data_IF_383396767641
#
_entry.id   IF_383396767641
#
_cell.length_a   1.000
_cell.length_b   1.000
_cell.length_c   1.000
_cell.angle_alpha   90.00
_cell.angle_beta   90.00
_cell.angle_gamma   90.00
#
_symmetry.space_group_name_H-M   'P 1'
#
loop_
_entity.id
_entity.type
_entity.pdbx_description
1 polymer ?
#
# COMPACT_ATOMS: atom_id res chain seq x y z
N UNK A 1 38.25 25.38 -60.03
CA UNK A 1 38.89 24.86 -58.98
C UNK A 1 38.04 24.11 -58.32
N UNK A 2 37.75 23.01 -58.06
CA UNK A 2 36.93 22.42 -57.32
C UNK A 2 37.31 22.25 -55.52
N UNK A 3 36.79 23.13 -54.86
CA UNK A 3 37.03 22.33 -52.66
C UNK A 3 37.11 20.82 -53.03
N UNK A 4 37.94 19.71 -52.30
CA UNK A 4 37.69 18.90 -51.79
C UNK A 4 37.41 19.26 -50.35
N UNK A 5 36.52 18.66 -49.90
CA UNK A 5 36.27 18.41 -48.74
C UNK A 5 36.66 16.77 -48.13
N UNK A 6 37.85 17.35 -47.06
CA UNK A 6 38.16 16.34 -45.95
C UNK A 6 37.13 15.63 -45.50
N UNK A 7 37.04 14.31 -45.68
CA UNK A 7 36.01 13.29 -44.50
C UNK A 7 36.68 13.32 -43.34
N UNK A 8 36.48 13.61 -42.10
CA UNK A 8 36.97 13.71 -40.74
C UNK A 8 36.37 11.96 -40.38
N UNK A 9 36.89 11.08 -40.22
CA UNK A 9 36.60 10.05 -40.25
C UNK A 9 36.55 9.66 -38.50
N UNK A 10 35.14 9.14 -38.11
CA UNK A 10 34.79 9.89 -36.60
C UNK A 10 34.79 8.06 -36.00
N UNK A 11 35.72 8.16 -35.44
CA UNK A 11 36.32 7.08 -34.96
C UNK A 11 34.90 6.69 -33.78
N UNK A 12 34.12 5.66 -33.89
CA UNK A 12 33.24 5.39 -32.74
C UNK A 12 34.04 4.83 -31.61
N UNK A 13 33.81 5.17 -30.66
CA UNK A 13 34.67 4.74 -29.40
C UNK A 13 33.43 3.75 -28.69
N UNK A 14 33.58 2.47 -28.92
CA UNK A 14 32.87 1.01 -29.04
C UNK A 14 33.34 0.87 -27.31
N UNK A 15 32.51 0.98 -25.78
CA UNK A 15 32.78 0.60 -24.93
C UNK A 15 32.35 -0.58 -24.84
N UNK A 16 33.01 -1.54 -24.29
CA UNK A 16 33.05 -2.47 -24.01
C UNK A 16 31.98 -3.12 -23.53
N UNK A 17 31.15 -3.72 -23.82
CA UNK A 17 29.73 -4.23 -23.13
C UNK A 17 30.13 -4.86 -21.57
N UNK A 18 29.12 -3.85 -20.70
CA UNK A 18 28.84 -4.97 -19.83
C UNK A 18 28.19 -6.34 -19.98
N UNK A 19 28.36 -7.07 -20.25
CA UNK A 19 27.88 -8.39 -20.17
C UNK A 19 26.95 -8.15 -18.59
N UNK A 20 25.55 -8.36 -19.00
CA UNK A 20 25.06 -8.70 -17.76
C UNK A 20 24.75 -9.18 -17.24
N UNK A 21 25.19 -9.35 -16.04
CA UNK A 21 25.13 -10.23 -14.66
C UNK A 21 23.76 -10.51 -14.92
N UNK A 22 23.03 -11.30 -14.83
CA UNK A 22 22.08 -11.83 -14.40
C UNK A 22 21.86 -11.58 -13.25
N UNK A 23 21.34 -10.56 -12.22
CA UNK A 23 21.48 -10.28 -11.23
C UNK A 23 19.42 -11.23 -11.20
N UNK A 24 19.69 -12.16 -10.36
CA UNK A 24 18.51 -12.94 -9.88
C UNK A 24 18.12 -11.48 -9.15
N UNK A 25 17.19 -10.84 -9.95
CA UNK A 25 16.29 -9.57 -9.19
C UNK A 25 15.13 -9.72 -8.13
N UNK A 26 15.43 -9.11 -7.35
CA UNK A 26 14.24 -9.08 -6.43
C UNK A 26 13.02 -9.97 -7.03
N UNK A 27 11.82 -10.86 -6.53
CA UNK A 27 10.57 -11.06 -6.65
C UNK A 27 10.08 -9.93 -6.88
N UNK A 28 8.53 -9.77 -7.34
CA UNK A 28 7.84 -8.58 -7.83
C UNK A 28 7.12 -8.22 -6.42
N UNK A 29 6.72 -6.81 -5.89
CA UNK A 29 5.66 -7.28 -5.25
C UNK A 29 3.97 -7.09 -6.16
N UNK A 30 3.21 -7.98 -5.64
CA UNK A 30 1.68 -8.28 -6.18
C UNK A 30 1.26 -7.05 -5.63
N UNK A 31 0.53 -5.84 -6.65
CA UNK A 31 -0.42 -4.65 -6.36
C UNK A 31 -1.63 -5.10 -7.07
N UNK A 32 -2.85 -4.94 -5.76
CA UNK A 32 -3.88 -5.09 -6.17
C UNK A 32 -4.51 -3.51 -6.29
N UNK A 33 -5.07 -3.13 -7.09
CA UNK A 33 -5.76 -2.01 -7.22
C UNK A 33 -7.31 -2.24 -8.02
N UNK A 34 -8.01 -1.17 -7.54
CA UNK A 34 -9.51 -1.77 -7.95
C UNK A 34 -10.25 -0.46 -9.09
N UNK A 35 -9.70 0.70 -9.50
CA UNK A 35 -10.11 1.63 -10.57
C UNK A 35 -8.93 1.41 -11.58
N UNK A 36 -9.64 2.07 -13.06
CA UNK A 36 -8.62 1.99 -13.89
C UNK A 36 -7.36 2.81 -13.78
N UNK A 37 -7.99 3.99 -13.17
CA UNK A 37 -6.53 5.14 -12.99
C UNK A 37 -6.21 4.97 -11.83
N UNK A 38 -6.50 4.02 -10.77
CA UNK A 38 -5.71 3.75 -9.72
C UNK A 38 -4.16 3.58 -9.72
N UNK A 39 -3.27 4.13 -8.50
CA UNK A 39 -1.76 3.91 -9.06
C UNK A 39 -0.97 3.73 -7.56
N UNK A 40 -0.30 2.51 -7.64
CA UNK A 40 0.04 2.19 -5.88
C UNK A 40 0.52 3.59 -5.43
N UNK A 41 0.76 4.62 -5.94
CA UNK A 41 1.07 6.06 -5.52
C UNK A 41 2.50 5.88 -4.62
N UNK A 42 2.51 6.89 -3.10
CA UNK A 42 4.03 6.76 -2.75
C UNK A 42 4.75 5.73 -2.34
N UNK A 43 3.53 4.02 -1.76
CA UNK A 43 4.03 2.55 -1.64
C UNK A 43 4.63 2.41 -2.79
N UNK A 44 3.84 2.16 -3.93
CA UNK A 44 4.78 1.97 -5.09
C UNK A 44 6.00 2.61 -5.81
N UNK A 45 6.08 3.97 -5.22
CA UNK A 45 7.07 4.75 -5.83
C UNK A 45 8.64 4.22 -4.33
N UNK A 46 8.22 4.25 -2.82
CA UNK A 46 8.94 3.10 -2.63
C UNK A 46 9.37 2.12 -2.63
N UNK A 47 8.88 1.18 -3.24
CA UNK A 47 8.89 -0.06 -3.44
C UNK A 47 9.88 -0.06 -4.67
N UNK A 48 9.81 0.48 -5.52
CA UNK A 48 10.49 1.11 -7.01
C UNK A 48 11.97 1.22 -6.57
N UNK A 49 12.00 2.19 -5.21
CA UNK A 49 13.81 2.97 -4.89
C UNK A 49 14.34 1.76 -3.84
N UNK A 50 13.19 0.85 -3.72
CA UNK A 50 13.96 -0.31 -2.89
C UNK A 50 14.47 -1.76 -3.75
N UNK A 51 14.10 -1.29 -5.45
CA UNK A 51 14.69 -2.65 -6.44
C UNK A 51 13.44 -2.99 -6.61
N UNK A 52 12.57 -3.26 -6.13
CA UNK A 52 11.56 -4.21 -6.61
C UNK A 52 10.38 -4.12 -7.93
N UNK A 53 10.66 -4.83 -8.72
CA UNK A 53 9.66 -5.29 -9.78
C UNK A 53 7.65 -4.90 -9.05
N UNK A 54 6.92 -4.41 -9.75
CA UNK A 54 5.34 -4.03 -9.21
C UNK A 54 4.74 -5.08 -10.29
N UNK A 55 4.14 -6.53 -10.22
CA UNK A 55 2.96 -6.87 -11.05
C UNK A 55 1.89 -6.18 -10.22
N UNK A 56 1.19 -5.25 -11.22
CA UNK A 56 -0.14 -4.74 -10.51
C UNK A 56 -1.46 -5.49 -11.67
N UNK A 57 -2.51 -6.13 -10.51
CA UNK A 57 -3.61 -6.56 -10.94
C UNK A 57 -4.86 -5.58 -10.69
N UNK A 58 -5.73 -5.88 -11.52
CA UNK A 58 -6.98 -5.39 -11.29
C UNK A 58 -8.19 -6.37 -11.39
N UNK A 59 -8.21 -7.15 -10.56
CA UNK A 59 -9.24 -8.11 -10.59
C UNK A 59 -10.97 -8.03 -11.01
N UNK A 60 -11.11 -6.18 -10.52
CA UNK A 60 -12.31 -5.64 -10.70
C UNK A 60 -12.49 -6.09 -12.63
N UNK A 61 -11.73 -5.37 -13.05
CA UNK A 61 -11.49 -5.65 -14.58
C UNK A 61 -11.25 -7.00 -15.28
N UNK A 62 -10.74 -8.48 -14.72
CA UNK A 62 -11.12 -9.40 -15.18
C UNK A 62 -9.03 -9.86 -15.04
N UNK A 63 -8.49 -9.24 -14.68
CA UNK A 63 -7.08 -9.63 -14.17
C UNK A 63 -6.87 -10.78 -13.07
N UNK A 64 -6.39 -12.03 -13.45
CA UNK A 64 -6.29 -12.90 -12.08
C UNK A 64 -5.24 -13.23 -11.40
N UNK A 65 -5.88 -13.37 -10.19
CA UNK A 65 -5.15 -13.44 -8.82
C UNK A 65 -4.36 -14.73 -8.59
N UNK A 66 -3.11 -14.37 -8.67
CA UNK A 66 -1.94 -15.81 -8.24
C UNK A 66 -2.86 -17.05 -7.55
N UNK A 67 -2.56 -18.27 -7.55
CA UNK A 67 -2.65 -19.19 -7.00
C UNK A 67 -1.88 -19.40 -6.05
N UNK A 68 -0.76 -18.94 -5.81
CA UNK A 68 0.45 -18.83 -4.56
C UNK A 68 1.37 -17.39 -4.85
N UNK A 69 2.13 -17.37 -3.49
CA UNK A 69 2.80 -16.05 -3.81
C UNK A 69 4.50 -16.69 -4.02
N UNK A 70 4.78 -17.96 -4.35
CA UNK A 70 5.81 -18.25 -4.86
C UNK A 70 6.87 -17.45 -5.64
N UNK A 71 5.63 -16.80 -6.37
CA UNK A 71 6.87 -15.57 -7.21
C UNK A 71 6.58 -14.09 -7.47
N UNK A 72 6.28 -14.05 -5.66
CA UNK A 72 5.91 -12.61 -5.23
C UNK A 72 6.62 -12.74 -4.29
N UNK A 73 7.39 -11.14 -3.60
CA UNK A 73 8.30 -11.04 -2.59
C UNK A 73 7.39 -10.63 -1.31
N UNK A 74 6.33 -10.20 -1.59
CA UNK A 74 4.46 -9.99 -0.89
C UNK A 74 3.49 -9.36 -1.73
N UNK A 75 2.33 -8.93 -1.06
CA UNK A 75 1.21 -8.58 -1.73
C UNK A 75 0.67 -7.45 -1.32
N UNK A 76 0.30 -6.10 -1.71
CA UNK A 76 -0.61 -5.03 -1.72
C UNK A 76 -2.17 -5.12 -2.11
N UNK A 77 -2.66 -4.95 -1.14
CA UNK A 77 -4.22 -4.75 -1.55
C UNK A 77 -4.75 -3.34 -1.36
N UNK A 78 -4.77 -2.23 -2.27
CA UNK A 78 -4.95 -1.01 -1.73
C UNK A 78 -6.61 -0.34 -1.39
N UNK A 79 -7.00 0.44 -1.53
CA UNK A 79 -8.10 1.24 -1.28
C UNK A 79 -8.86 1.46 -2.14
N UNK A 80 -10.22 1.48 -2.20
CA UNK A 80 -11.07 1.58 -3.36
C UNK A 80 -12.37 2.39 -2.74
N UNK A 81 -13.29 2.63 -3.89
CA UNK A 81 -14.44 3.25 -3.31
C UNK A 81 -15.53 2.04 -2.98
N UNK A 82 -15.17 0.80 -3.07
CA UNK A 82 -16.24 0.23 -2.94
C UNK A 82 -16.32 -0.14 -1.16
N UNK A 83 -17.04 -1.15 -0.97
CA UNK A 83 -17.25 -1.48 0.71
C UNK A 83 -16.37 -3.10 0.79
N UNK A 84 -15.80 -3.32 1.62
CA UNK A 84 -15.93 -4.69 1.47
C UNK A 84 -16.82 -5.30 2.12
N UNK A 85 -17.96 -4.74 2.31
CA UNK A 85 -19.40 -5.33 2.80
C UNK A 85 -20.13 -5.32 1.42
N UNK A 86 -19.35 -5.50 0.11
CA UNK A 86 -20.49 -4.82 -1.21
C UNK A 86 -20.51 -6.63 -1.58
N UNK A 87 -21.54 -7.08 -2.35
CA UNK A 87 -21.86 -8.29 -2.63
C UNK A 87 -21.11 -8.86 -3.91
N UNK A 88 -20.46 -7.84 -4.73
CA UNK A 88 -19.10 -7.96 -5.99
C UNK A 88 -18.70 -9.44 -5.63
N UNK A 89 -18.48 -10.24 -7.33
CA UNK A 89 -18.20 -11.34 -6.80
C UNK A 89 -16.27 -10.89 -6.92
N UNK A 90 -16.27 -10.15 -7.49
CA UNK A 90 -14.31 -9.71 -7.12
C UNK A 90 -14.08 -9.91 -5.67
N UNK A 91 -15.05 -8.89 -4.95
CA UNK A 91 -14.94 -8.03 -3.79
C UNK A 91 -14.72 -9.51 -3.10
N UNK A 92 -15.55 -10.69 -2.76
CA UNK A 92 -15.29 -12.14 -2.42
C UNK A 92 -14.18 -12.63 -2.77
N UNK A 93 -13.75 -12.86 -3.87
CA UNK A 93 -12.68 -13.06 -4.18
C UNK A 93 -11.36 -12.62 -4.16
N UNK A 94 -11.42 -11.37 -3.92
CA UNK A 94 -10.26 -10.66 -2.91
C UNK A 94 -10.23 -11.13 -1.44
N UNK A 95 -10.72 -11.20 -0.49
CA UNK A 95 -10.96 -11.34 0.50
C UNK A 95 -11.06 -13.23 0.68
N UNK A 96 -11.13 -13.73 -0.05
CA UNK A 96 -10.88 -15.14 -0.05
C UNK A 96 -9.33 -15.52 -0.24
N UNK A 97 -9.50 -14.26 -1.40
CA UNK A 97 -7.75 -14.83 -1.52
C UNK A 97 -6.66 -14.81 -0.52
N UNK A 98 -6.39 -13.28 0.11
CA UNK A 98 -5.96 -13.02 0.99
C UNK A 98 -5.54 -14.13 1.99
N UNK A 99 -6.12 -15.31 2.06
CA UNK A 99 -5.71 -16.62 2.96
C UNK A 99 -4.92 -17.23 2.11
N UNK A 100 -4.40 -16.64 0.59
CA UNK A 100 -3.02 -17.60 0.08
C UNK A 100 -2.31 -16.57 0.51
N UNK A 101 -1.93 -15.68 1.22
CA UNK A 101 -1.04 -14.85 1.82
C UNK A 101 -0.91 -15.15 3.26
N UNK A 102 -1.77 -15.38 3.62
CA UNK A 102 -1.59 -15.55 5.38
C UNK A 102 -1.12 -17.32 5.98
N UNK A 103 -1.88 -17.42 4.18
CA UNK A 103 -1.35 -19.08 4.96
C UNK A 103 0.12 -19.64 4.31
N UNK A 104 0.45 -19.05 3.65
CA UNK A 104 2.11 -19.27 2.99
C UNK A 104 3.03 -18.31 3.99
N UNK A 105 2.29 -17.74 5.09
CA UNK A 105 2.97 -16.86 5.51
C UNK A 105 4.05 -15.58 5.13
N UNK A 106 3.15 -15.25 3.89
CA UNK A 106 3.96 -14.06 3.02
C UNK A 106 4.06 -12.82 3.65
N UNK A 107 4.60 -11.81 3.13
CA UNK A 107 4.40 -10.34 3.48
C UNK A 107 2.99 -9.51 2.69
N UNK A 108 2.18 -9.46 3.78
CA UNK A 108 1.20 -9.10 2.96
C UNK A 108 0.31 -6.98 3.83
N UNK A 109 -0.08 -6.42 2.65
CA UNK A 109 -0.34 -5.57 3.37
C UNK A 109 -1.67 -5.03 2.78
N UNK A 110 -2.95 -4.72 3.75
CA UNK A 110 -4.15 -3.82 3.56
C UNK A 110 -3.89 -2.28 3.35
N UNK A 111 -4.21 -1.92 2.86
CA UNK A 111 -4.36 -0.50 2.97
C UNK A 111 -5.95 -0.20 2.69
N UNK A 112 -6.40 0.87 3.91
CA UNK A 112 -7.95 0.97 3.99
C UNK A 112 -8.91 0.10 3.70
N UNK A 113 -9.24 0.08 1.79
CA UNK A 113 -10.14 -0.93 1.66
C UNK A 113 -9.65 -2.36 1.99
N UNK A 114 -8.19 -2.67 1.60
CA UNK A 114 -7.69 -3.56 1.68
C UNK A 114 -7.36 -4.07 3.00
N UNK A 115 -6.87 -3.26 4.53
CA UNK A 115 -7.59 -3.40 5.36
C UNK A 115 -8.71 -4.48 5.85
N UNK A 116 -9.96 -3.52 5.41
CA UNK A 116 -10.88 -3.82 5.67
C UNK A 116 -10.80 -5.16 5.56
N UNK A 117 -10.66 -5.47 4.05
CA UNK A 117 -10.88 -7.00 3.62
C UNK A 117 -10.30 -8.01 4.13
N UNK A 118 -8.69 -7.47 4.62
CA UNK A 118 -8.06 -8.77 5.51
C UNK A 118 -8.66 -8.51 7.04
N UNK A 119 -9.25 -7.52 7.48
CA UNK A 119 -10.35 -7.83 9.13
C UNK A 119 -11.12 -8.45 8.68
N UNK A 120 -11.76 -8.43 7.50
CA UNK A 120 -13.04 -9.61 7.09
C UNK A 120 -12.73 -10.84 7.28
N UNK A 121 -11.53 -11.09 6.23
CA UNK A 121 -10.85 -12.34 6.17
C UNK A 121 -10.66 -12.83 7.46
N UNK A 122 -10.11 -12.40 8.52
CA UNK A 122 -9.81 -12.30 10.23
C UNK A 122 -10.98 -12.95 11.02
N UNK A 123 -12.20 -12.46 10.06
CA UNK A 123 -13.35 -12.82 11.03
C UNK A 123 -14.09 -11.33 11.53
N UNK A 124 -13.21 -10.44 11.18
CA UNK A 124 -13.73 -9.27 12.47
C UNK A 124 -15.01 -8.29 11.39
N UNK A 125 -15.97 -7.42 11.87
CA UNK A 125 -16.72 -6.70 11.27
C UNK A 125 -16.44 -5.36 11.08
N UNK A 126 -16.52 -5.16 9.90
CA UNK A 126 -16.54 -4.11 8.87
C UNK A 126 -17.83 -3.41 8.79
N UNK A 127 -18.33 -1.99 9.31
CA UNK A 127 -19.31 -1.10 9.43
C UNK A 127 -19.00 0.34 9.50
N UNK A 128 -19.82 0.90 8.85
CA UNK A 128 -20.09 2.19 8.96
C UNK A 128 -19.81 2.99 10.34
N UNK A 129 -19.25 4.40 10.73
CA UNK A 129 -19.44 4.92 12.35
C UNK A 129 -21.17 5.07 12.28
N UNK A 130 -21.24 4.43 13.40
CA UNK A 130 -22.69 4.78 13.73
C UNK A 130 -23.25 6.24 14.20
N UNK A 131 -22.71 7.49 14.23
CA UNK A 131 -23.15 8.37 13.90
C UNK A 131 -22.60 9.07 12.80
N UNK A 132 -22.54 7.71 11.29
CA UNK A 132 -22.48 8.49 9.48
C UNK A 132 -21.32 9.37 9.85
N UNK A 133 -20.32 9.38 10.74
CA UNK A 133 -19.28 10.32 10.79
C UNK A 133 -18.71 9.43 9.51
N UNK A 134 -17.07 10.63 9.11
CA UNK A 134 -16.13 10.03 7.75
C UNK A 134 -14.85 10.27 8.35
N UNK A 135 -13.97 9.92 8.29
CA UNK A 135 -12.50 10.55 8.28
C UNK A 135 -11.83 10.74 7.03
N UNK A 136 -11.69 12.09 6.27
CA UNK A 136 -11.38 12.48 5.17
C UNK A 136 -10.46 14.24 5.69
N UNK A 137 -9.10 13.46 5.54
CA UNK A 137 -8.25 14.40 5.59
C UNK A 137 -6.98 14.18 6.40
N UNK A 138 -6.29 14.98 7.17
CA UNK A 138 -5.12 14.56 8.02
C UNK A 138 -5.78 14.36 9.21
N UNK A 139 -5.83 13.03 10.32
CA UNK A 139 -6.60 12.81 11.77
C UNK A 139 -5.38 12.24 12.58
N UNK A 140 -5.15 12.58 13.72
CA UNK A 140 -4.46 12.18 14.91
C UNK A 140 -4.54 10.60 14.86
N UNK A 141 -3.74 10.06 15.17
CA UNK A 141 -3.34 8.93 15.83
C UNK A 141 -2.54 8.48 16.81
N UNK A 142 -2.35 7.28 17.58
CA UNK A 142 -1.70 6.52 19.00
C UNK A 142 -1.26 5.45 18.45
N UNK A 143 0.22 5.41 18.14
CA UNK A 143 0.99 4.55 18.22
C UNK A 143 0.78 3.70 19.98
N UNK A 144 0.48 1.92 19.62
CA UNK A 144 0.56 1.22 20.53
C UNK A 144 2.09 1.07 20.91
N UNK A 145 2.67 -0.06 22.12
CA UNK A 145 3.90 -0.25 22.58
C UNK A 145 4.21 -1.46 21.08
N UNK A 146 2.95 -2.05 20.86
CA UNK A 146 3.28 -2.75 19.24
C UNK A 146 3.76 -2.76 18.59
N UNK A 147 2.46 -1.25 18.36
CA UNK A 147 3.27 -0.59 16.88
C UNK A 147 4.70 0.38 17.27
N UNK A 148 5.22 0.33 17.96
CA UNK A 148 6.34 1.37 18.01
C UNK A 148 7.09 -0.05 17.50
N UNK A 149 7.41 -1.63 18.67
CA UNK A 149 7.94 -2.63 18.53
C UNK A 149 8.27 -2.95 16.93
N UNK A 150 6.65 -2.75 15.86
CA UNK A 150 6.51 -3.35 14.88
C UNK A 150 7.66 -2.02 13.82
N UNK A 151 7.30 -1.17 13.82
CA UNK A 151 7.97 -0.06 13.00
C UNK A 151 8.05 1.33 14.05
N UNK A 152 9.22 1.70 14.39
CA UNK A 152 9.79 3.20 14.68
C UNK A 152 9.08 3.92 14.12
N UNK A 153 9.18 5.42 14.41
CA UNK A 153 9.29 6.29 13.92
C UNK A 153 7.61 6.70 13.36
N UNK A 154 6.72 6.32 14.14
CA UNK A 154 4.99 6.44 13.56
C UNK A 154 5.23 7.84 13.36
N UNK A 155 4.28 8.52 12.45
CA UNK A 155 3.62 10.10 12.69
C UNK A 155 2.35 10.06 13.62
N UNK A 156 2.22 11.31 14.14
CA UNK A 156 1.15 11.94 15.09
C UNK A 156 -0.04 12.08 14.59
N UNK A 157 0.13 12.38 13.13
CA UNK A 157 -1.54 12.72 12.06
C UNK A 157 -1.07 11.58 10.74
N UNK A 158 -2.28 11.29 10.35
CA UNK A 158 -2.19 10.26 9.01
C UNK A 158 -3.04 10.74 8.28
N UNK A 159 -3.33 10.42 6.57
CA UNK A 159 -4.09 10.91 5.82
C UNK A 159 -5.18 9.85 5.57
N UNK A 160 -6.27 10.43 5.76
CA UNK A 160 -7.60 9.04 5.72
C UNK A 160 -8.72 9.69 4.82
N UNK A 161 -9.16 8.61 4.08
CA UNK A 161 -10.26 9.10 3.24
C UNK A 161 -11.31 7.31 3.01
N UNK A 162 -11.73 7.78 4.51
CA UNK A 162 -13.16 6.67 5.03
C UNK A 162 -13.95 7.17 5.25
N UNK A 163 -15.60 6.21 5.14
CA UNK A 163 -16.52 6.22 6.04
C UNK A 163 -16.99 4.68 7.10
N UNK A 164 -16.12 3.76 6.86
CA UNK A 164 -16.25 2.19 7.22
C UNK A 164 -14.72 2.33 8.09
N UNK A 165 -14.95 1.95 9.19
CA UNK A 165 -14.00 0.95 10.02
C UNK A 165 -13.75 -0.63 10.62
N UNK A 166 -13.33 -1.21 11.23
CA UNK A 166 -13.58 -2.89 11.31
C UNK A 166 -12.71 -2.97 12.79
N UNK A 167 -13.44 -3.87 13.65
CA UNK A 167 -13.12 -4.32 14.53
C UNK A 167 -11.70 -5.15 14.74
N UNK A 168 -11.31 -4.86 15.68
CA UNK A 168 -9.69 -5.72 15.91
C UNK A 168 -10.21 -7.19 15.22
N UNK A 169 -9.56 -7.70 14.61
CA UNK A 169 -9.60 -9.48 14.27
C UNK A 169 -8.80 -9.95 15.89
N UNK A 170 -9.83 -10.75 16.07
CA UNK A 170 -9.04 -11.83 17.05
C UNK A 170 -7.70 -12.54 16.94
N UNK A 171 -6.95 -12.23 17.85
CA UNK A 171 -5.36 -12.87 17.92
C UNK A 171 -4.65 -11.80 17.35
N UNK A 172 -5.06 -10.71 16.32
CA UNK A 172 -4.13 -9.54 15.57
C UNK A 172 -3.82 -9.13 17.22
N UNK A 173 -2.70 -8.23 16.57
CA UNK A 173 -1.84 -7.22 17.22
C UNK A 173 -2.22 -5.74 16.97
N UNK A 174 -3.22 -5.09 17.95
CA UNK A 174 -3.46 -3.42 17.89
C UNK A 174 -2.23 -2.52 17.72
N UNK A 175 -1.86 -2.28 16.50
CA UNK A 175 -0.79 -1.09 16.22
C UNK A 175 -0.68 0.35 16.56
N UNK A 176 -2.15 0.79 16.45
CA UNK A 176 -2.09 2.72 16.91
C UNK A 176 -3.74 1.89 16.35
N UNK A 177 -4.48 3.31 17.08
CA UNK A 177 -5.34 3.81 17.45
C UNK A 177 -5.93 5.25 16.88
N UNK A 178 -7.23 5.04 16.33
CA UNK A 178 -8.03 6.48 16.57
C UNK A 178 -8.83 7.18 17.65
N UNK A 179 -9.10 8.10 17.34
CA UNK A 179 -10.32 8.71 18.47
C UNK A 179 -12.01 7.92 17.72
N UNK A 180 -11.72 8.42 16.51
CA UNK A 180 -13.46 8.31 15.78
C UNK A 180 -13.53 7.03 15.62
N UNK A 181 -12.57 6.01 14.94
CA UNK A 181 -12.36 4.84 14.44
C UNK A 181 -11.08 4.17 15.54
N UNK A 182 -11.66 3.14 16.40
CA UNK A 182 -10.69 2.55 17.54
C UNK A 182 -9.28 2.34 16.41
N UNK A 183 -9.33 0.92 15.78
CA UNK A 183 -8.48 0.73 14.68
C UNK A 183 -7.83 1.30 13.72
N UNK A 184 -6.55 1.80 13.70
CA UNK A 184 -5.95 2.52 12.33
C UNK A 184 -5.27 1.13 11.85
N UNK A 185 -4.44 0.82 12.85
CA UNK A 185 -3.63 -0.40 12.39
C UNK A 185 -3.42 -1.34 13.31
N UNK A 186 -2.99 -2.74 12.53
CA UNK A 186 -3.27 -4.17 13.03
C UNK A 186 -1.63 -5.08 12.48
N UNK A 187 -1.68 -5.66 13.02
CA UNK A 187 -0.72 -7.28 12.54
C UNK A 187 -1.40 -7.82 13.03
N UNK A 188 -1.19 -9.02 12.32
CA UNK A 188 -1.83 -10.52 12.25
C UNK A 188 -0.48 -11.03 11.59
N UNK A 189 0.48 -12.20 12.04
CA UNK A 189 1.28 -12.36 11.45
C UNK A 189 2.15 -11.54 10.88
N UNK A 190 2.29 -12.14 9.61
CA UNK A 190 2.98 -11.26 8.47
C UNK A 190 2.39 -10.42 7.88
N UNK A 191 0.90 -10.33 7.97
CA UNK A 191 0.09 -8.95 7.45
C UNK A 191 -0.16 -7.92 8.49
N UNK A 192 -0.15 -6.96 7.39
CA UNK A 192 -0.56 -5.51 8.43
C UNK A 192 -1.54 -5.09 7.42
N UNK A 193 -2.57 -4.58 8.24
CA UNK A 193 -3.63 -3.56 8.05
C UNK A 193 -3.81 -1.92 8.41
N UNK A 194 -3.58 -1.21 7.24
CA UNK A 194 -3.85 0.31 7.47
C UNK A 194 -5.49 1.25 7.58
N UNK A 195 -5.93 1.55 7.99
CA UNK A 195 -7.21 2.19 7.83
C UNK A 195 -6.75 3.60 7.02
N UNK A 196 -5.89 4.15 7.35
CA UNK A 196 -5.45 5.34 6.93
C UNK A 196 -4.69 4.96 5.10
N UNK A 197 -4.31 6.06 4.89
CA UNK A 197 -3.36 6.23 3.22
C UNK A 197 -2.39 6.60 3.26
N UNK A 198 -0.86 6.07 3.45
CA UNK A 198 0.12 6.13 3.21
C UNK A 198 0.68 5.81 2.16
N UNK A 199 -0.26 5.40 1.47
CA UNK A 199 0.19 5.43 -0.43
C UNK A 199 -0.23 7.31 -1.33
N UNK A 200 -0.85 8.13 -0.52
CA UNK A 200 -1.58 9.76 -0.84
C UNK A 200 0.04 10.43 -1.44
N UNK A 201 -0.16 10.62 -2.68
CA UNK A 201 0.87 11.70 -3.63
C UNK A 201 -0.20 13.16 -3.39
N UNK A 202 0.45 13.94 -3.55
CA UNK A 202 -0.45 15.32 -3.38
C UNK A 202 -1.21 15.47 -5.26
N UNK A 203 -0.78 14.73 -5.96
CA UNK A 203 -1.83 14.38 -7.15
C UNK A 203 -2.87 13.31 -6.74
N UNK A 204 -2.83 12.72 -6.20
CA UNK A 204 -3.56 11.92 -5.75
C UNK A 204 -4.85 12.28 -4.57
N UNK A 205 -4.10 13.57 -4.22
CA UNK A 205 -5.08 14.14 -3.09
C UNK A 205 -5.66 14.95 -4.00
N UNK A 206 -5.09 15.49 -5.11
CA UNK A 206 -5.87 16.71 -5.36
C UNK A 206 -7.37 16.18 -6.22
N UNK A 207 -6.38 15.10 -6.93
CA UNK A 207 -7.82 14.62 -7.74
C UNK A 207 -9.05 13.97 -6.37
N UNK A 208 -8.58 13.61 -5.31
CA UNK A 208 -9.51 12.97 -4.05
C UNK A 208 -10.56 14.22 -4.23
N UNK A 209 -10.45 15.72 -3.70
CA UNK A 209 -10.70 16.69 -2.97
C UNK A 209 -11.50 17.01 -4.45
N UNK A 210 -11.21 17.14 -5.49
CA UNK A 210 -11.78 17.40 -6.71
C UNK A 210 -12.85 16.29 -7.26
N UNK A 211 -12.39 15.73 -7.26
CA UNK A 211 -13.40 14.43 -8.16
C UNK A 211 -14.69 13.90 -6.56
N UNK A 212 -14.35 13.96 -5.60
CA UNK A 212 -15.30 13.17 -4.47
C UNK A 212 -15.71 14.40 -3.25
N UNK A 213 -15.20 15.97 -4.05
CA UNK A 213 -15.63 16.92 -3.11
C UNK A 213 -17.20 16.76 -2.84
N UNK A 214 -17.84 16.26 -3.19
CA UNK A 214 -19.42 15.96 -2.15
C UNK A 214 -19.30 15.11 -0.82
N UNK A 215 -17.94 14.49 -0.85
CA UNK A 215 -17.92 13.65 0.42
C UNK A 215 -17.19 14.46 1.72
N UNK A 216 -16.88 15.41 0.93
CA UNK A 216 -16.33 16.27 2.40
C UNK A 216 -17.08 17.52 2.78
N UNK A 217 -18.38 16.92 2.86
CA UNK A 217 -19.61 17.40 3.42
C UNK A 217 -20.22 16.34 4.55
N UNK A 218 -19.63 15.62 4.74
CA UNK A 218 -20.06 14.38 4.70
C UNK A 218 -19.33 14.90 6.96
N UNK A 219 -20.71 14.39 8.19
CA UNK A 219 -20.01 14.85 9.01
C UNK A 219 -18.48 14.06 9.65
N UNK A 220 -17.16 14.90 9.97
CA UNK A 220 -16.27 14.70 10.36
C UNK A 220 -15.14 14.83 9.39
N UNK A 221 -15.58 14.76 7.74
CA UNK A 221 -14.63 15.28 6.91
C UNK A 221 -13.91 16.60 7.27
N UNK A 222 -12.83 16.70 6.50
CA UNK A 222 -11.75 18.44 6.31
C UNK A 222 -12.16 18.80 5.35
N UNK A 223 -12.29 20.71 5.32
CA UNK A 223 -12.71 21.01 4.19
C UNK A 223 -11.49 20.81 3.42
N UNK A 224 -11.62 21.16 1.92
CA UNK A 224 -10.06 20.90 0.95
C UNK A 224 -8.74 21.59 1.92
N UNK A 225 -9.15 22.97 1.60
CA UNK A 225 -8.15 23.72 1.80
C UNK A 225 -7.26 23.20 3.10
N UNK A 226 -7.75 22.47 4.05
CA UNK A 226 -7.14 21.38 5.29
C UNK A 226 -6.18 20.72 4.90
N UNK A 227 -6.53 19.79 3.77
CA UNK A 227 -5.88 18.98 3.57
C UNK A 227 -4.48 19.31 2.54
N UNK A 228 -4.31 20.47 1.86
CA UNK A 228 -2.92 20.83 1.88
C UNK A 228 -2.37 21.97 2.79
N UNK A 229 -2.95 22.41 3.57
CA UNK A 229 -1.78 22.93 4.77
C UNK A 229 -1.48 21.47 5.84
N UNK A 230 -2.37 20.87 6.38
CA UNK A 230 -1.85 19.60 7.06
C UNK A 230 -0.93 18.85 6.37
N UNK A 231 -1.11 18.44 5.03
CA UNK A 231 -0.03 17.96 4.00
C UNK A 231 1.36 18.32 4.15
N UNK A 232 1.86 19.99 4.27
CA UNK A 232 2.70 20.42 4.42
C UNK A 232 3.14 20.31 5.57
N UNK A 233 2.32 20.24 7.16
CA UNK A 233 3.36 19.54 8.39
C UNK A 233 3.15 18.16 8.75
N UNK A 234 2.57 17.78 7.99
CA UNK A 234 2.28 15.77 8.34
C UNK A 234 3.29 15.41 7.48
N UNK A 235 2.80 15.65 6.25
CA UNK A 235 3.45 14.45 5.00
C UNK A 235 5.20 14.11 5.17
N UNK A 236 6.08 14.71 5.39
CA UNK A 236 7.34 14.40 5.40
C UNK A 236 7.51 13.46 6.64
N UNK A 237 6.61 13.21 7.69
CA UNK A 237 7.35 12.64 8.98
C UNK A 237 6.55 10.89 8.33
N UNK A 238 5.32 11.28 7.79
CA UNK A 238 4.34 9.85 7.19
C UNK A 238 5.45 9.27 6.46
N UNK A 239 6.22 10.22 5.32
CA UNK A 239 6.67 9.58 4.28
C UNK A 239 7.97 8.85 4.72
N UNK A 240 8.51 9.33 5.58
CA UNK A 240 9.50 8.99 6.61
C UNK A 240 9.65 7.07 7.22
N UNK A 241 8.70 7.26 8.02
CA UNK A 241 8.04 5.73 8.53
C UNK A 241 7.60 4.99 7.53
N UNK A 242 6.88 5.47 6.13
CA UNK A 242 6.17 4.87 5.55
C UNK A 242 8.32 4.21 4.58
N UNK A 243 8.55 4.38 4.40
CA UNK A 243 9.95 3.97 3.80
C UNK A 243 10.85 3.19 4.75
N UNK A 244 10.68 3.27 6.03
CA UNK A 244 11.65 2.99 7.21
C UNK A 244 10.28 1.69 7.22
N UNK A 245 9.24 1.37 7.81
CA UNK A 245 8.13 0.27 7.53
C UNK A 245 8.27 -0.74 5.85
N UNK A 246 8.66 -0.07 4.85
CA UNK A 246 8.38 -0.70 3.34
C UNK A 246 10.22 -1.68 3.63
N UNK A 247 11.39 -0.82 4.03
CA UNK A 247 12.45 -1.04 4.39
C UNK A 247 12.37 -2.50 4.94
N UNK A 248 11.56 -2.84 5.96
CA UNK A 248 11.94 -3.47 7.22
C UNK A 248 10.59 -4.51 6.91
N UNK A 249 9.17 -4.72 6.60
CA UNK A 249 8.30 -5.14 6.12
C UNK A 249 8.83 -6.73 5.24
N UNK A 250 9.70 -6.23 4.10
CA UNK A 250 9.57 -7.28 2.94
C UNK A 250 11.05 -8.48 3.14
N UNK A 251 11.33 -8.05 4.92
CA UNK A 251 12.71 -8.48 4.94
C UNK A 251 12.61 -9.40 6.47
N UNK A 252 10.83 -9.20 6.45
CA UNK A 252 10.27 -10.20 7.25
C UNK A 252 9.96 -11.65 6.77
N UNK A 253 10.35 -12.12 5.74
CA UNK A 253 10.58 -13.55 5.15
C UNK A 253 10.98 -14.58 6.07
N UNK A 254 10.47 -15.65 6.73
CA UNK A 254 10.65 -16.43 7.73
C UNK A 254 12.24 -17.17 6.97
N UNK A 255 13.12 -17.22 7.60
CA UNK A 255 14.14 -17.96 7.54
C UNK A 255 14.00 -19.22 7.19
N UNK A 256 12.96 -20.17 7.06
CA UNK A 256 12.95 -21.55 6.27
C UNK A 256 12.33 -21.91 5.03
N UNK A 257 12.86 -20.76 4.32
CA UNK A 257 12.62 -20.93 2.73
C UNK A 257 14.21 -20.14 2.27
N UNK A 258 14.95 -19.43 3.11
CA UNK A 258 16.21 -20.00 2.61
C UNK A 258 17.43 -20.76 2.69
N UNK A 259 17.01 -21.77 3.54
CA UNK A 259 17.62 -23.17 3.92
C UNK A 259 16.70 -24.28 2.80
N UNK A 260 15.96 -23.68 1.82
CA UNK A 260 15.89 -24.99 0.85
C UNK A 260 16.04 -24.46 -0.32
N UNK A 261 16.81 -23.40 -0.74
CA UNK A 261 17.37 -23.04 -1.73
C UNK A 261 19.19 -23.22 -1.76
N UNK A 262 19.39 -23.57 -0.93
CA UNK A 262 21.00 -23.80 -0.56
C UNK A 262 21.30 -25.39 -0.69
N UNK A 263 20.49 -26.28 -0.58
CA UNK A 263 20.92 -27.89 -1.22
C UNK A 263 20.55 -28.23 -2.14
#
# INVERSE_FOLDING_TARGET
>A
MPFHRSETDATVLRFPGREAVASQGLLPVLIILHQETSTPGRVGNALRALGYRLDIRRPRFGDPLPETLDDHAGAVIFGGPMSANDPDAYVRREIDWIEVALREQRPFMGICLGAQMLARQLGAKVAPHPQGRAQIGYYPIRPTAAGHAACPGWPDHVYHWHREGFDLPTGAELLAEGSDFPVEAFQSGHAFGFQFHPDVTYAMMYRWTTRGCERMSTPGARERHHHFADRAQYDVIERAWLNNFLGSWLKRTPMSVMLQAAE
#
